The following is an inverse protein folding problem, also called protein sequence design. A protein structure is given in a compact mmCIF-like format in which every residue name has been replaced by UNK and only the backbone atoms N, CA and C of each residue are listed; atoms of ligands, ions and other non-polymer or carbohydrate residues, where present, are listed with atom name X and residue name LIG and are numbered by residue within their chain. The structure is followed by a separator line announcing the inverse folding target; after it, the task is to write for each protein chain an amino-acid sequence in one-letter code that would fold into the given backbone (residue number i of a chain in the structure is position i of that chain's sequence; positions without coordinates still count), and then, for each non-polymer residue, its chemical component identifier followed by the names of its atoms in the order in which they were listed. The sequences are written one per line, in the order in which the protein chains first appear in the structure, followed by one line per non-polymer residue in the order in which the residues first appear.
data_IF_300555340942
#
_entry.id   IF_300555340942
#
_cell.length_a   1.000
_cell.length_b   1.000
_cell.length_c   1.000
_cell.angle_alpha   90.00
_cell.angle_beta   90.00
_cell.angle_gamma   90.00
#
_symmetry.space_group_name_H-M   'P 1'
#
loop_
_entity.id
_entity.type
_entity.pdbx_description
1 polymer ?
#
# COMPACT_ATOMS: atom_id res chain seq x y z
N UNK A 1 0.23 4.26 -15.63
CA UNK A 1 0.98 2.64 -15.72
C UNK A 1 0.02 2.33 -14.17
N UNK A 2 -0.25 0.75 -14.19
CA UNK A 2 -0.29 0.01 -12.81
C UNK A 2 1.47 -0.46 -12.31
N UNK A 3 1.55 0.85 -11.11
CA UNK A 3 3.12 0.23 -10.89
C UNK A 3 2.69 -0.86 -10.13
N UNK A 4 3.81 -1.69 -10.65
CA UNK A 4 3.88 -3.13 -10.10
C UNK A 4 5.10 -3.70 -9.84
N UNK A 5 5.26 -4.36 -9.01
CA UNK A 5 6.97 -4.27 -8.33
C UNK A 5 7.09 -5.39 -7.10
N UNK A 6 8.29 -5.32 -6.88
CA UNK A 6 8.32 -6.15 -5.80
C UNK A 6 8.41 -5.04 -4.59
N UNK A 7 8.54 -3.33 -4.75
CA UNK A 7 8.18 -2.42 -4.11
C UNK A 7 6.56 -2.81 -3.11
N UNK A 8 5.68 -2.92 -4.37
CA UNK A 8 4.40 -2.80 -3.71
C UNK A 8 4.16 -4.37 -3.23
N UNK A 9 4.67 -5.58 -3.61
CA UNK A 9 4.55 -6.37 -3.25
C UNK A 9 4.57 -6.56 -1.80
N UNK A 10 5.87 -6.01 -1.16
CA UNK A 10 6.66 -5.86 -0.22
C UNK A 10 5.77 -4.84 0.83
N UNK A 11 5.19 -3.97 0.20
CA UNK A 11 4.63 -2.86 0.85
C UNK A 11 2.92 -3.42 1.25
N UNK A 12 2.57 -4.33 0.25
CA UNK A 12 0.94 -5.15 0.77
C UNK A 12 1.28 -5.87 1.81
N UNK A 13 2.15 -6.39 1.77
CA UNK A 13 2.71 -7.70 2.80
C UNK A 13 2.70 -7.00 3.94
N UNK A 14 3.79 -5.83 3.80
CA UNK A 14 3.61 -4.72 5.55
C UNK A 14 2.44 -4.57 5.96
N UNK A 15 1.93 -4.23 5.00
CA UNK A 15 0.49 -3.01 5.23
C UNK A 15 -0.37 -4.50 5.64
N UNK A 16 -0.76 -5.60 5.27
CA UNK A 16 -1.71 -6.89 5.78
C UNK A 16 -1.12 -7.20 7.15
N UNK A 17 0.27 -7.41 7.50
CA UNK A 17 1.16 -7.29 9.01
C UNK A 17 0.49 -6.54 9.73
N UNK A 18 0.44 -5.15 9.41
CA UNK A 18 -0.21 -4.03 10.53
C UNK A 18 -1.53 -4.21 10.52
N UNK A 19 -2.51 -5.28 9.80
CA UNK A 19 -4.23 -5.17 9.99
C UNK A 19 -4.17 -4.27 8.92
N UNK A 20 -3.72 -3.64 7.97
CA UNK A 20 -4.33 -2.80 6.54
C UNK A 20 -4.60 -3.84 5.59
N UNK A 21 -6.08 -4.70 5.54
CA UNK A 21 -5.75 -5.54 4.27
C UNK A 21 -6.14 -4.34 2.58
N UNK A 22 -4.76 -5.07 1.88
CA UNK A 22 -4.46 -4.97 0.39
C UNK A 22 -5.82 -5.16 -0.72
N UNK A 23 -6.68 -5.87 -0.37
CA UNK A 23 -7.69 -6.96 -0.61
C UNK A 23 -7.08 -8.01 -1.43
N UNK A 24 -5.72 -8.07 -1.15
CA UNK A 24 -4.56 -9.06 -1.88
C UNK A 24 -3.22 -8.53 -2.27
N UNK A 25 -2.35 -9.42 -2.37
CA UNK A 25 -1.02 -9.21 -2.35
C UNK A 25 -0.63 -9.79 -3.30
N UNK A 26 -0.89 -8.89 -4.74
CA UNK A 26 -0.67 -9.29 -6.06
C UNK A 26 0.76 -8.79 -6.88
N UNK A 27 1.25 -7.40 -5.72
CA UNK A 27 2.60 -6.54 -5.94
C UNK A 27 1.80 -5.81 -7.41
N UNK A 28 0.65 -5.24 -7.48
CA UNK A 28 -0.01 -4.65 -7.92
C UNK A 28 -0.63 -3.44 -7.57
N UNK A 29 -0.25 -2.22 -7.58
CA UNK A 29 -0.64 -0.58 -6.88
C UNK A 29 -2.30 -0.58 -7.51
N UNK A 30 -3.37 -0.71 -6.76
CA UNK A 30 -4.46 -0.72 -7.30
C UNK A 30 -5.06 0.14 -6.41
N UNK A 31 -6.94 0.20 -6.37
CA UNK A 31 -7.56 1.22 -5.35
C UNK A 31 -7.59 0.75 -3.92
N UNK A 32 -7.42 -1.13 -4.01
CA UNK A 32 -7.33 -1.33 -2.89
C UNK A 32 -5.70 -1.21 -1.71
N UNK A 33 -4.84 -1.29 -2.57
CA UNK A 33 -3.49 -1.37 -2.05
C UNK A 33 -3.29 0.52 -1.77
N UNK A 34 -4.03 0.99 -2.17
CA UNK A 34 -4.04 2.78 -2.35
C UNK A 34 -4.82 2.50 -1.14
N UNK A 35 -5.87 2.38 -0.49
CA UNK A 35 -6.63 3.09 0.02
C UNK A 35 -6.01 2.07 1.52
N UNK A 36 -5.32 1.03 1.97
CA UNK A 36 -4.66 0.46 2.40
C UNK A 36 -3.26 1.46 3.15
N UNK A 37 -2.72 1.74 1.96
CA UNK A 37 -1.45 2.53 2.19
C UNK A 37 -1.93 4.06 2.79
N UNK A 38 -3.01 4.88 2.16
CA UNK A 38 -3.08 5.95 2.73
C UNK A 38 -3.72 5.56 4.50
N UNK A 39 -4.67 4.73 4.70
CA UNK A 39 -4.46 4.43 6.39
C UNK A 39 -3.28 3.96 6.67
N UNK A 40 -2.36 3.52 6.44
CA UNK A 40 -1.15 3.27 7.22
C UNK A 40 -0.43 4.45 6.89
N UNK A 41 -0.75 5.46 6.13
CA UNK A 41 0.19 6.82 6.10
C UNK A 41 -0.65 7.78 7.19
N UNK A 42 -1.69 7.53 7.27
CA UNK A 42 -2.40 8.70 8.62
C UNK A 42 -2.20 8.11 9.62
N UNK A 43 -2.01 6.70 9.96
CA UNK A 43 -1.83 5.90 11.08
C UNK A 43 -0.61 6.17 11.70
N UNK A 44 0.36 6.41 10.68
CA UNK A 44 1.76 6.69 10.87
C UNK A 44 2.42 7.79 10.96
N UNK A 45 0.90 9.13 11.04
CA UNK A 45 1.21 9.91 11.08
C UNK A 45 2.14 10.89 9.16
N UNK A 46 2.46 10.21 8.69
CA UNK A 46 2.90 10.19 7.65
C UNK A 46 1.88 11.28 6.14
N UNK A 47 2.72 11.86 5.48
CA UNK A 47 1.85 12.36 3.92
C UNK A 47 0.80 11.06 3.50
N UNK A 48 -0.41 11.48 3.53
CA UNK A 48 -1.55 10.63 2.93
C UNK A 48 -1.98 10.89 2.02
N UNK A 49 -0.76 10.42 1.01
CA UNK A 49 -0.57 10.83 -0.25
C UNK A 49 -1.30 9.44 -1.22
N UNK A 50 -1.26 8.43 -0.35
CA UNK A 50 -1.65 7.00 -1.11
C UNK A 50 -0.64 6.54 -2.21
N UNK A 51 0.09 7.32 -2.31
CA UNK A 51 1.22 6.85 -3.53
C UNK A 51 2.42 6.37 -2.87
N UNK A 52 3.24 5.05 -3.10
CA UNK A 52 4.97 5.27 -3.11
C UNK A 52 5.92 5.95 -4.10
N UNK A 53 6.00 7.30 -3.57
CA UNK A 53 7.11 7.72 -3.52
C UNK A 53 8.16 7.18 -4.20
N UNK A 54 8.60 7.17 -5.58
CA UNK A 54 9.68 6.06 -6.11
C UNK A 54 11.44 6.30 -5.59
#
# INVERSE_FOLDING_TARGET
MPVRGALVFRTQEGLTQQGFSTRGIDGIFGRGTQAALTAFQHDSGLPNSGALDE
#
